data_IF_221141741852
#
_entry.id   IF_221141741852
#
_cell.length_a   1.000
_cell.length_b   1.000
_cell.length_c   1.000
_cell.angle_alpha   90.00
_cell.angle_beta   90.00
_cell.angle_gamma   90.00
#
_symmetry.space_group_name_H-M   'P 1'
#
loop_
_entity.id
_entity.type
_entity.pdbx_description
1 polymer ?
#
# COMPACT_ATOMS: atom_id res chain seq x y z
N UNK A 1 16.03 0.78 22.26
CA UNK A 1 14.16 -0.15 22.13
C UNK A 1 13.69 0.41 21.20
N UNK A 2 13.00 0.24 19.64
CA UNK A 2 12.93 1.21 18.62
C UNK A 2 11.12 1.06 19.05
N UNK A 3 10.40 2.07 19.27
CA UNK A 3 8.86 2.02 18.97
C UNK A 3 8.45 2.26 17.92
N UNK A 4 9.81 1.84 16.83
CA UNK A 4 9.40 2.60 15.42
C UNK A 4 8.40 1.43 14.43
N UNK A 5 7.37 1.64 14.59
CA UNK A 5 6.27 0.86 13.94
C UNK A 5 5.32 0.94 14.13
N UNK A 6 4.70 1.42 15.45
CA UNK A 6 3.21 1.83 15.56
C UNK A 6 2.24 2.73 15.13
N UNK A 7 3.35 4.14 15.02
CA UNK A 7 3.52 5.35 14.21
C UNK A 7 2.57 5.56 13.19
N UNK A 8 2.58 4.26 12.53
CA UNK A 8 1.77 4.20 11.02
C UNK A 8 0.57 3.75 11.30
N UNK A 9 0.32 2.66 11.94
CA UNK A 9 -1.24 2.13 12.32
C UNK A 9 -2.21 2.54 13.14
N UNK A 10 -3.24 2.66 12.70
CA UNK A 10 -4.16 2.74 13.57
C UNK A 10 -5.00 1.71 14.33
N UNK A 11 -4.96 2.38 15.28
CA UNK A 11 -5.55 1.32 16.78
C UNK A 11 -6.64 1.79 16.91
N UNK A 12 -8.15 0.39 16.87
CA UNK A 12 -9.21 0.13 16.82
C UNK A 12 -9.61 0.02 17.97
N UNK A 13 -10.63 0.75 18.38
CA UNK A 13 -10.94 0.59 20.03
C UNK A 13 -13.07 0.82 19.66
N UNK A 14 -13.42 -0.36 20.87
CA UNK A 14 -14.71 0.27 21.16
C UNK A 14 -14.48 1.11 21.84
N UNK A 15 -16.23 1.55 22.20
CA UNK A 15 -16.79 3.22 22.64
C UNK A 15 -16.33 3.17 24.65
N UNK A 16 -16.28 1.85 25.03
CA UNK A 16 -15.60 1.49 25.80
C UNK A 16 -13.78 1.52 26.32
N UNK A 17 -13.61 2.08 25.31
CA UNK A 17 -11.69 2.05 24.52
C UNK A 17 -10.93 1.07 25.21
N UNK A 18 -11.80 -0.24 25.18
CA UNK A 18 -11.50 -1.48 24.84
C UNK A 18 -10.75 -1.82 23.27
N UNK A 19 -9.60 -2.16 23.25
CA UNK A 19 -9.05 -2.43 21.67
C UNK A 19 -9.50 -3.45 21.34
N UNK A 20 -10.02 -3.43 20.27
CA UNK A 20 -10.79 -4.28 18.85
C UNK A 20 -9.70 -5.08 17.72
N UNK A 21 -8.81 -4.10 17.28
CA UNK A 21 -8.23 -4.34 16.75
C UNK A 21 -7.26 -3.27 16.07
N UNK A 22 -6.28 -3.68 14.86
CA UNK A 22 -5.43 -2.61 14.12
C UNK A 22 -5.95 -2.51 12.88
N UNK A 23 -5.63 -1.43 11.94
CA UNK A 23 -5.46 -1.06 10.69
C UNK A 23 -4.79 -0.36 10.12
N UNK A 24 -4.83 -0.10 9.16
CA UNK A 24 -3.99 0.91 8.64
C UNK A 24 -4.67 2.13 7.31
N UNK A 25 -3.98 2.87 6.77
CA UNK A 25 -4.47 4.01 6.31
C UNK A 25 -3.99 3.43 4.41
N UNK A 26 -5.05 3.49 3.56
CA UNK A 26 -5.06 2.68 2.51
C UNK A 26 -5.02 3.74 1.39
N UNK A 27 -5.44 4.75 1.56
CA UNK A 27 -6.27 6.11 0.72
C UNK A 27 -5.55 7.38 0.99
N UNK A 28 -5.76 8.59 -0.05
CA UNK A 28 -5.76 9.78 0.47
C UNK A 28 -7.48 10.24 1.10
N UNK A 29 -8.41 9.07 0.88
CA UNK A 29 -9.61 9.58 1.75
C UNK A 29 -9.56 9.35 3.08
N UNK A 30 -8.72 8.78 3.39
CA UNK A 30 -8.60 7.94 4.81
C UNK A 30 -8.90 7.06 4.90
N UNK A 31 -9.37 6.12 4.34
CA UNK A 31 -9.78 4.98 4.13
C UNK A 31 -9.30 3.78 5.16
N UNK A 32 -9.57 3.43 6.45
CA UNK A 32 -8.71 2.32 6.92
C UNK A 32 -8.74 0.75 6.84
N UNK A 33 -8.19 -0.03 6.13
CA UNK A 33 -8.32 -1.35 6.06
C UNK A 33 -7.92 -2.48 7.49
N UNK A 34 -9.04 -3.28 7.90
CA UNK A 34 -8.47 -3.89 8.74
C UNK A 34 -9.37 -5.36 8.41
N UNK A 35 -9.21 -6.43 9.44
CA UNK A 35 -10.01 -7.52 9.47
C UNK A 35 -11.51 -7.20 9.98
N UNK A 36 -12.94 -8.19 9.19
CA UNK A 36 -14.04 -8.09 9.31
C UNK A 36 -14.13 -8.32 10.94
N UNK A 37 -13.24 -9.01 11.77
CA UNK A 37 -13.81 -9.60 13.18
C UNK A 37 -13.41 -7.79 14.38
N UNK A 38 -12.28 -6.93 13.74
CA UNK A 38 -11.99 -5.58 14.38
C UNK A 38 -13.64 -4.63 14.37
N UNK A 39 -14.48 -4.96 13.87
CA UNK A 39 -15.64 -3.97 13.12
C UNK A 39 -16.37 -4.38 13.92
N UNK A 40 -16.78 -5.87 14.95
CA UNK A 40 -17.82 -6.20 15.19
C UNK A 40 -18.36 -5.46 16.06
N UNK A 41 -18.86 -4.60 16.33
CA UNK A 41 -19.15 -3.63 17.47
C UNK A 41 -20.50 -3.50 17.41
N UNK A 42 -21.52 -3.58 18.45
CA UNK A 42 -22.86 -2.88 18.69
C UNK A 42 -23.32 -1.62 18.35
N UNK A 43 -22.29 -0.81 18.31
CA UNK A 43 -22.01 0.54 18.17
C UNK A 43 -21.13 0.99 17.58
N UNK A 44 -20.41 2.72 17.66
CA UNK A 44 -19.81 3.29 16.92
C UNK A 44 -18.30 2.87 17.16
N UNK A 45 -17.26 2.94 16.27
CA UNK A 45 -15.53 2.43 16.48
C UNK A 45 -14.88 3.72 16.98
N UNK A 46 -13.62 3.73 17.69
CA UNK A 46 -13.00 4.78 17.97
C UNK A 46 -11.78 4.21 17.53
N UNK A 47 -11.06 4.84 16.40
CA UNK A 47 -9.79 5.29 15.74
C UNK A 47 -8.99 5.71 16.45
N UNK A 48 -7.55 5.66 17.05
CA UNK A 48 -6.96 6.18 17.14
C UNK A 48 -5.64 6.17 16.65
N UNK A 49 -5.24 7.28 15.74
CA UNK A 49 -4.01 7.01 15.39
C UNK A 49 -2.46 7.53 15.58
N UNK A 50 -1.89 8.53 14.55
CA UNK A 50 -0.78 8.80 15.33
C UNK A 50 -0.76 10.33 15.83
N UNK A 51 0.31 10.70 16.56
CA UNK A 51 0.35 12.08 17.57
C UNK A 51 -0.92 12.17 18.35
N UNK A 52 -1.43 11.31 18.99
CA UNK A 52 -2.68 11.12 19.25
C UNK A 52 -3.77 11.75 19.07
N UNK A 53 -3.89 11.77 17.52
CA UNK A 53 -5.02 12.05 17.02
C UNK A 53 -6.81 11.07 17.25
N UNK A 54 -7.81 10.72 17.28
CA UNK A 54 -8.92 10.24 17.66
C UNK A 54 -9.59 10.58 16.38
N UNK A 55 -10.62 9.41 16.14
CA UNK A 55 -11.58 10.08 15.00
C UNK A 55 -12.86 8.65 15.18
N UNK A 56 -13.78 8.82 15.47
CA UNK A 56 -15.20 8.06 15.85
C UNK A 56 -15.79 7.87 13.98
N UNK A 57 -15.94 6.65 13.91
CA UNK A 57 -16.44 6.06 13.17
C UNK A 57 -17.99 5.23 13.38
N UNK A 58 -18.87 6.10 12.73
CA UNK A 58 -20.44 5.28 12.74
C UNK A 58 -20.36 3.95 11.82
N UNK A 59 -21.23 3.20 12.38
CA UNK A 59 -21.61 1.70 11.47
C UNK A 59 -21.94 2.08 10.27
N UNK A 60 -22.20 3.20 9.89
CA UNK A 60 -22.91 3.33 8.80
C UNK A 60 -21.51 3.97 7.69
N UNK A 61 -20.49 4.47 7.72
CA UNK A 61 -19.22 4.73 7.85
C UNK A 61 -18.50 3.35 7.63
N UNK A 62 -18.89 2.21 7.83
CA UNK A 62 -17.93 0.87 7.82
C UNK A 62 -18.73 -0.04 7.16
N UNK A 63 -17.71 -0.15 5.67
CA UNK A 63 -17.99 -1.31 4.97
C UNK A 63 -17.22 -2.97 5.47
N UNK A 64 -18.16 -3.75 5.93
CA UNK A 64 -18.21 -4.80 6.47
C UNK A 64 -18.11 -5.97 5.02
N UNK A 65 -16.88 -6.71 4.69
CA UNK A 65 -16.64 -7.70 3.81
C UNK A 65 -16.34 -9.06 4.48
N UNK A 66 -16.91 -9.60 5.00
CA UNK A 66 -17.23 -11.04 5.56
C UNK A 66 -16.77 -12.07 5.14
N UNK A 67 -17.13 -12.22 3.47
CA UNK A 67 -16.59 -12.79 2.67
C UNK A 67 -15.37 -13.06 2.03
N UNK A 68 -14.58 -11.72 2.50
CA UNK A 68 -13.29 -11.54 2.49
C UNK A 68 -12.64 -11.48 3.56
N UNK A 69 -13.09 -11.63 5.05
CA UNK A 69 -12.82 -11.62 6.00
C UNK A 69 -12.41 -10.34 6.20
N UNK A 70 -12.58 -9.15 5.60
CA UNK A 70 -12.50 -7.64 5.66
C UNK A 70 -13.17 -6.54 6.02
N UNK A 71 -12.97 -5.41 6.76
CA UNK A 71 -13.56 -4.14 6.69
C UNK A 71 -12.79 -3.06 6.20
N UNK A 72 -13.75 -2.03 5.40
CA UNK A 72 -13.25 -0.35 5.17
C UNK A 72 -13.74 0.51 6.06
N UNK A 73 -13.22 1.49 6.61
CA UNK A 73 -13.40 2.36 7.63
C UNK A 73 -13.33 3.55 7.03
N UNK A 74 -14.26 4.28 6.74
CA UNK A 74 -14.38 5.49 6.55
C UNK A 74 -13.88 6.40 7.45
N UNK A 75 -12.84 7.41 7.38
CA UNK A 75 -12.72 8.35 8.83
C UNK A 75 -12.59 9.73 8.35
N UNK A 76 -12.86 10.41 6.87
CA UNK A 76 -13.44 11.43 6.52
C UNK A 76 -11.83 12.55 6.07
N UNK A 77 -11.25 11.81 6.06
CA UNK A 77 -9.99 12.50 5.46
C UNK A 77 -8.51 11.75 5.82
N UNK A 78 -7.66 12.10 5.03
CA UNK A 78 -6.40 12.14 5.61
C UNK A 78 -5.62 12.70 6.67
N UNK A 79 -5.80 13.81 7.09
CA UNK A 79 -5.66 14.94 8.39
C UNK A 79 -6.10 13.99 9.52
N UNK A 80 -7.23 13.12 9.33
CA UNK A 80 -8.35 12.12 10.41
C UNK A 80 -7.21 11.68 11.37
N UNK A 81 -5.87 10.55 11.09
CA UNK A 81 -5.61 10.33 12.10
C UNK A 81 -3.68 10.50 11.79
N UNK A 82 -3.81 11.40 10.67
CA UNK A 82 -2.34 11.91 11.04
C UNK A 82 -1.63 10.92 10.14
N UNK A 83 -2.31 10.01 9.17
CA UNK A 83 -0.99 8.53 8.80
C UNK A 83 -1.14 8.40 7.52
N UNK A 84 0.24 8.03 6.93
CA UNK A 84 0.48 7.94 5.80
C UNK A 84 -0.48 6.41 5.30
N UNK A 85 -0.91 6.90 4.12
CA UNK A 85 -1.65 5.79 2.78
C UNK A 85 -0.38 4.53 2.98
N UNK A 86 -0.31 3.22 3.46
CA UNK A 86 0.48 1.87 3.13
C UNK A 86 0.29 1.53 1.88
N UNK A 87 1.52 1.16 0.96
CA UNK A 87 1.42 0.28 -0.38
C UNK A 87 0.90 -0.73 -0.06
N UNK A 88 -0.32 -1.34 -0.70
CA UNK A 88 -0.85 -2.78 -0.76
C UNK A 88 -0.16 -3.57 -2.07
N UNK A 89 0.43 -4.77 -1.97
CA UNK A 89 0.82 -5.17 -2.90
C UNK A 89 -0.31 -6.32 -3.99
N UNK A 90 0.00 -5.24 -5.41
CA UNK A 90 -0.82 -5.85 -6.57
C UNK A 90 -1.26 -7.51 -6.98
N UNK A 91 -0.10 -7.53 -7.22
CA UNK A 91 0.00 -9.11 -7.74
C UNK A 91 0.93 -9.83 -7.22
N UNK A 92 1.87 -9.68 -7.05
CA UNK A 92 3.11 -10.79 -6.54
C UNK A 92 2.89 -10.89 -4.94
N UNK A 93 2.69 -12.01 -5.01
CA UNK A 93 2.60 -13.02 -3.50
C UNK A 93 3.74 -12.76 -2.53
N UNK A 94 4.05 -13.28 -1.44
CA UNK A 94 5.15 -13.25 -0.85
C UNK A 94 6.00 -14.79 -1.03
N UNK A 95 6.66 -14.99 -1.35
CA UNK A 95 7.82 -15.86 -1.88
C UNK A 95 8.04 -16.89 -0.57
N UNK A 96 7.43 -18.53 -0.62
CA UNK A 96 7.85 -19.24 0.19
C UNK A 96 9.48 -19.07 0.81
N UNK A 97 9.43 -18.96 2.41
CA UNK A 97 10.71 -18.89 2.60
C UNK A 97 11.06 -17.29 3.00
N UNK A 98 10.51 -16.26 2.46
CA UNK A 98 10.31 -15.21 2.64
C UNK A 98 10.64 -14.78 3.98
N UNK A 99 11.06 -13.66 4.26
CA UNK A 99 10.40 -12.75 5.81
C UNK A 99 9.27 -11.19 5.42
N UNK A 100 7.99 -11.44 6.51
CA UNK A 100 7.47 -10.68 6.33
C UNK A 100 7.46 -9.86 8.50
N UNK A 101 7.41 -8.57 7.79
CA UNK A 101 7.05 -8.00 9.43
C UNK A 101 5.68 -7.70 9.65
N UNK A 102 5.11 -8.39 10.81
CA UNK A 102 3.64 -8.50 11.32
C UNK A 102 3.76 -7.20 12.48
N UNK A 103 2.22 -6.52 12.48
CA UNK A 103 2.65 -5.69 13.91
C UNK A 103 1.20 -6.78 14.90
N UNK A 104 2.33 -7.05 15.50
CA UNK A 104 2.18 -8.05 16.98
C UNK A 104 2.70 -7.99 18.04
N UNK A 105 1.84 -6.64 18.77
CA UNK A 105 2.74 -6.20 20.19
C UNK A 105 3.83 -5.56 19.91
N UNK A 106 3.84 -4.97 18.84
CA UNK A 106 5.52 -4.21 17.80
C UNK A 106 5.54 -4.98 16.54
N UNK A 107 6.63 -4.28 16.27
CA UNK A 107 7.48 -5.07 14.84
C UNK A 107 7.81 -6.33 15.18
N UNK A 108 7.25 -7.28 14.58
CA UNK A 108 7.74 -8.73 14.59
C UNK A 108 8.51 -9.23 13.15
N UNK A 109 8.94 -10.12 13.17
CA UNK A 109 9.47 -10.93 11.79
C UNK A 109 8.68 -12.00 12.31
N UNK A 110 7.91 -12.37 10.65
CA UNK A 110 7.62 -14.17 10.78
C UNK A 110 7.99 -14.85 9.28
N UNK A 111 8.33 -15.93 9.09
CA UNK A 111 8.44 -16.82 7.81
C UNK A 111 7.12 -16.25 7.19
N UNK A 112 7.05 -16.76 5.38
CA UNK A 112 6.23 -16.87 5.12
C UNK A 112 6.40 -18.88 4.70
N UNK A 113 5.47 -19.56 5.09
CA UNK A 113 5.77 -20.87 4.45
C UNK A 113 5.09 -21.25 2.84
N UNK A 114 3.96 -20.18 2.72
CA UNK A 114 3.75 -20.48 1.82
C UNK A 114 1.66 -20.01 1.46
N UNK A 115 1.05 -20.54 0.78
CA UNK A 115 -0.36 -20.37 1.56
C UNK A 115 -1.50 -21.35 1.44
N UNK A 116 -2.26 -21.39 1.88
CA UNK A 116 -2.96 -23.03 2.47
C UNK A 116 -4.53 -21.93 2.12
N UNK A 117 -5.20 -23.16 1.81
CA UNK A 117 -6.84 -22.98 1.64
C UNK A 117 -7.42 -22.83 3.44
N UNK A 118 -7.99 -21.67 3.49
CA UNK A 118 -8.49 -21.97 5.20
C UNK A 118 -10.25 -21.06 5.11
N UNK A 119 -10.45 -21.31 6.03
CA UNK A 119 -12.31 -20.61 6.60
C UNK A 119 -11.81 -19.41 7.65
N UNK A 120 -12.70 -18.77 6.82
CA UNK A 120 -12.90 -17.40 7.99
C UNK A 120 -14.06 -17.60 8.33
N UNK A 121 -13.87 -17.86 9.92
CA UNK A 121 -15.33 -17.88 10.40
C UNK A 121 -15.72 -16.83 11.23
N UNK A 122 -16.46 -16.15 10.28
CA UNK A 122 -17.55 -14.42 10.78
C UNK A 122 -17.90 -14.97 12.09
N UNK A 123 -18.05 -13.63 13.19
CA UNK A 123 -18.99 -14.23 14.53
C UNK A 123 -20.35 -14.43 14.66
N UNK A 124 -21.09 -14.34 13.32
CA UNK A 124 -22.28 -15.10 13.35
C UNK A 124 -21.98 -16.11 13.20
N UNK A 125 -21.15 -16.96 13.06
CA UNK A 125 -20.73 -18.54 13.09
C UNK A 125 -20.71 -19.12 11.27
N UNK A 126 -20.52 -17.94 10.22
CA UNK A 126 -21.05 -18.47 8.62
C UNK A 126 -19.26 -18.44 8.07
N UNK A 127 -19.03 -19.81 7.92
CA UNK A 127 -17.31 -19.83 7.40
C UNK A 127 -17.66 -18.98 5.71
N UNK A 128 -16.69 -18.93 5.74
CA UNK A 128 -16.36 -18.04 4.11
C UNK A 128 -14.89 -18.50 3.78
N UNK A 129 -15.11 -18.99 2.97
CA UNK A 129 -13.73 -19.54 2.27
C UNK A 129 -12.35 -18.59 1.85
N UNK A 130 -11.38 -19.22 2.01
CA UNK A 130 -10.08 -18.18 2.04
C UNK A 130 -9.42 -19.05 1.15
N UNK A 131 -9.18 -19.21 0.08
CA UNK A 131 -8.64 -20.15 -1.27
C UNK A 131 -6.91 -20.29 -1.17
N UNK A 132 -6.76 -19.21 -0.48
CA UNK A 132 -4.92 -18.70 -0.26
C UNK A 132 -4.62 -17.63 0.54
N UNK A 133 -4.74 -18.49 1.94
CA UNK A 133 -4.63 -17.72 3.38
C UNK A 133 -3.09 -17.46 3.45
N UNK A 134 -2.53 -16.55 3.71
CA UNK A 134 -0.67 -16.95 3.97
C UNK A 134 -0.58 -17.09 5.23
N UNK A 135 0.58 -18.25 4.78
CA UNK A 135 0.92 -18.97 6.21
C UNK A 135 1.84 -18.61 6.50
N UNK A 136 2.15 -18.29 7.92
CA UNK A 136 3.03 -18.07 8.89
C UNK A 136 4.11 -18.25 9.75
N UNK A 137 4.88 -18.99 9.84
CA UNK A 137 5.68 -19.26 10.89
C UNK A 137 6.04 -18.23 11.89
N UNK A 138 5.49 -18.19 13.16
CA UNK A 138 6.09 -17.60 14.03
C UNK A 138 6.61 -18.35 15.43
N UNK A 139 7.45 -17.15 15.77
CA UNK A 139 8.22 -17.40 17.04
C UNK A 139 6.78 -17.28 18.69
N UNK A 140 7.20 -17.97 19.65
CA UNK A 140 6.16 -18.17 20.52
C UNK A 140 5.86 -16.75 20.76
N UNK A 141 6.52 -15.70 20.83
CA UNK A 141 6.14 -14.02 21.43
C UNK A 141 5.02 -13.71 20.07
N UNK A 142 5.07 -14.38 19.46
CA UNK A 142 4.18 -13.68 17.70
C UNK A 142 2.89 -14.62 18.01
N UNK A 143 3.53 -15.70 18.29
CA UNK A 143 1.70 -16.42 18.75
C UNK A 143 1.04 -16.39 19.37
N UNK A 144 1.61 -16.15 21.00
CA UNK A 144 1.18 -15.05 21.90
C UNK A 144 0.42 -13.99 21.45
N UNK A 145 0.72 -13.24 21.14
CA UNK A 145 0.20 -11.96 20.39
C UNK A 145 -0.70 -11.86 19.71
N UNK A 146 -1.00 -12.90 18.64
CA UNK A 146 -2.33 -13.61 18.29
C UNK A 146 -2.97 -14.37 19.13
N UNK A 147 -2.80 -14.69 19.82
CA UNK A 147 -3.71 -15.77 21.28
C UNK A 147 -4.21 -14.27 22.23
N UNK A 148 -3.56 -13.32 22.50
CA UNK A 148 -4.24 -12.42 23.30
C UNK A 148 -5.40 -11.68 22.72
N UNK A 149 -5.33 -11.17 21.27
CA UNK A 149 -6.99 -11.52 21.36
C UNK A 149 -7.30 -9.90 20.63
N UNK A 150 -6.65 -8.88 20.73
CA UNK A 150 -7.07 -7.82 20.62
C UNK A 150 -6.18 -6.76 19.36
N UNK A 151 -5.52 -6.82 19.61
CA UNK A 151 -4.18 -5.39 19.11
C UNK A 151 -3.26 -5.98 17.87
N UNK A 152 -3.38 -7.60 17.43
CA UNK A 152 -2.78 -8.02 16.19
C UNK A 152 -3.79 -8.01 15.20
N UNK A 153 -5.19 -8.46 15.54
CA UNK A 153 -5.97 -8.52 14.73
C UNK A 153 -6.33 -6.95 13.56
N UNK A 154 -6.26 -7.80 12.63
CA UNK A 154 -6.28 -6.06 11.40
C UNK A 154 -5.10 -6.00 10.75
N UNK A 155 -3.86 -5.94 11.70
CA UNK A 155 -2.86 -5.58 11.81
C UNK A 155 -2.11 -6.17 9.81
N UNK A 156 -1.34 -5.32 9.48
CA UNK A 156 -0.81 -5.40 8.33
C UNK A 156 0.37 -6.65 8.19
N UNK A 157 0.33 -7.29 7.75
CA UNK A 157 1.55 -7.94 6.78
C UNK A 157 2.22 -7.79 5.99
N UNK A 158 3.34 -7.19 5.99
CA UNK A 158 4.26 -6.07 5.58
C UNK A 158 5.76 -6.67 5.13
N UNK A 159 5.62 -6.69 3.37
CA UNK A 159 7.09 -6.62 3.34
C UNK A 159 8.39 -5.97 3.99
N UNK A 160 9.33 -6.80 4.20
CA UNK A 160 10.16 -5.19 5.38
C UNK A 160 11.06 -4.62 4.50
N UNK A 161 11.31 -4.72 3.03
CA UNK A 161 12.24 -4.24 2.07
C UNK A 161 11.25 -3.10 1.42
N UNK A 162 10.23 -3.36 0.66
CA UNK A 162 9.53 -2.19 0.57
C UNK A 162 8.61 -1.82 1.25
N UNK A 163 7.81 -2.17 2.28
CA UNK A 163 7.04 -1.67 3.23
C UNK A 163 5.64 -2.13 2.27
N UNK A 164 5.34 -2.75 1.20
CA UNK A 164 4.10 -3.49 0.70
C UNK A 164 3.21 -4.19 2.04
N UNK A 165 2.25 -3.76 1.83
CA UNK A 165 1.12 -5.00 2.65
C UNK A 165 0.67 -6.36 1.92
N UNK A 166 1.08 -7.24 2.18
CA UNK A 166 1.08 -8.65 1.73
C UNK A 166 -0.51 -9.27 2.03
N UNK A 167 -0.67 -9.03 2.85
CA UNK A 167 -2.13 -9.27 4.08
C UNK A 167 -2.53 -8.81 5.40
N UNK A 168 -3.32 -9.51 6.09
CA UNK A 168 -3.80 -9.14 7.03
C UNK A 168 -3.95 -10.56 8.42
N UNK A 169 -3.26 -9.46 9.41
CA UNK A 169 -3.31 -10.66 10.43
C UNK A 169 -5.26 -11.00 11.07
N UNK A 170 -4.96 -12.47 11.34
CA UNK A 170 -6.42 -12.68 11.68
C UNK A 170 -6.60 -13.70 12.89
N UNK A 171 -7.29 -14.06 13.82
CA UNK A 171 -7.25 -15.55 14.78
C UNK A 171 -8.57 -15.93 14.42
N UNK A 172 -9.46 -15.71 13.13
CA UNK A 172 -10.38 -16.38 13.17
C UNK A 172 -10.46 -17.00 11.49
N UNK A 173 -9.29 -17.39 10.91
CA UNK A 173 -8.66 -18.35 10.18
C UNK A 173 -8.58 -19.73 10.93
N UNK A 174 -8.93 -20.66 10.16
CA UNK A 174 -8.44 -22.14 10.14
C UNK A 174 -8.27 -22.61 9.21
N UNK A 175 -7.31 -23.11 9.24
CA UNK A 175 -6.70 -24.29 7.91
C UNK A 175 -6.98 -25.71 8.26
N UNK A 176 -6.83 -26.80 7.26
CA UNK A 176 -7.41 -28.14 7.62
C UNK A 176 -5.91 -29.05 8.72
N UNK A 177 -4.73 -27.89 8.85
CA UNK A 177 -3.57 -28.11 9.65
C UNK A 177 -3.79 -27.17 10.55
N UNK A 178 -3.24 -27.51 11.99
CA UNK A 178 -2.29 -26.70 12.76
C UNK A 178 -1.31 -25.39 11.90
N UNK A 179 -1.83 -24.42 11.97
CA UNK A 179 -0.91 -23.32 11.55
C UNK A 179 -0.84 -22.44 12.67
N UNK A 180 0.60 -22.02 12.86
CA UNK A 180 1.23 -21.33 13.50
C UNK A 180 0.53 -19.90 13.57
N UNK A 181 0.55 -19.35 11.82
CA UNK A 181 -0.14 -18.16 11.86
C UNK A 181 -0.52 -17.75 10.74
N UNK A 182 -2.09 -16.99 10.21
CA UNK A 182 -2.58 -16.84 9.17
C UNK A 182 -3.50 -15.41 8.97
N UNK A 183 -3.05 -15.38 7.47
CA UNK A 183 -3.52 -13.98 7.64
C UNK A 183 -4.31 -13.69 6.23
N UNK A 184 -5.30 -13.08 5.77
CA UNK A 184 -5.75 -12.55 5.10
C UNK A 184 -5.77 -12.38 3.85
N UNK A 185 -5.89 -12.65 2.54
CA UNK A 185 -4.80 -12.01 1.16
C UNK A 185 -5.95 -10.68 0.99
N UNK A 186 -5.12 -9.88 0.62
CA UNK A 186 -6.08 -8.67 -0.20
C UNK A 186 -5.82 -9.09 -2.09
N UNK A 187 -7.12 -9.33 -2.16
CA UNK A 187 -7.04 -9.95 -3.62
C UNK A 187 -7.85 -9.00 -4.78
N UNK A 188 -7.50 -8.73 -6.00
CA UNK A 188 -8.32 -7.97 -6.94
C UNK A 188 -9.48 -9.05 -7.14
N UNK A 189 -10.15 -8.39 -7.82
CA UNK A 189 -11.34 -9.31 -8.38
C UNK A 189 -12.18 -9.67 -7.59
N UNK A 190 -12.27 -9.89 -6.78
CA UNK A 190 -13.14 -10.68 -5.53
C UNK A 190 -14.62 -9.70 -5.20
N UNK A 191 -14.27 -8.47 -5.16
CA UNK A 191 -15.41 -7.72 -4.58
C UNK A 191 -14.84 -5.77 -5.52
N UNK A 192 -15.66 -5.19 -5.45
CA UNK A 192 -15.71 -4.10 -6.91
C UNK A 192 -15.54 -3.14 -5.83
N UNK A 193 -15.91 -2.60 -4.21
CA UNK A 193 -15.11 -1.59 -3.48
C UNK A 193 -14.00 -1.81 -3.04
N UNK A 194 -13.77 -2.88 -2.89
CA UNK A 194 -12.23 -3.51 -2.45
C UNK A 194 -10.81 -2.98 -3.78
N UNK A 195 -11.49 -3.32 -5.13
CA UNK A 195 -11.06 -2.94 -6.18
C UNK A 195 -10.55 -1.55 -6.41
N UNK A 196 -11.76 -0.68 -6.19
CA UNK A 196 -11.61 0.85 -6.60
C UNK A 196 -11.45 1.34 -5.14
N UNK A 197 -10.90 0.98 -4.11
CA UNK A 197 -9.83 1.36 -2.61
C UNK A 197 -8.48 0.69 -3.74
N UNK A 198 -7.69 -0.60 -4.55
CA UNK A 198 -6.74 -1.01 -4.42
C UNK A 198 -6.49 0.39 -6.08
N UNK A 199 -7.13 0.74 -6.94
CA UNK A 199 -6.93 1.22 -7.54
C UNK A 199 -6.58 2.93 -7.25
N UNK A 200 -7.05 3.22 -6.09
CA UNK A 200 -6.95 4.70 -5.15
C UNK A 200 -5.14 4.68 -4.72
N UNK A 201 -5.24 3.46 -4.03
CA UNK A 201 -3.83 3.07 -3.22
C UNK A 201 -2.95 3.05 -4.26
N UNK A 202 -3.03 2.30 -5.65
CA UNK A 202 -2.27 2.49 -6.13
C UNK A 202 -1.23 3.21 -6.91
N UNK A 203 -2.41 4.58 -6.68
CA UNK A 203 -1.75 6.27 -7.00
C UNK A 203 -1.72 7.06 -6.37
N UNK A 204 -1.59 6.67 -5.34
CA UNK A 204 -1.09 7.60 -4.03
C UNK A 204 -0.27 6.85 -3.15
N UNK A 205 -0.24 5.95 -3.08
CA UNK A 205 0.77 4.86 -1.92
C UNK A 205 1.99 4.22 -2.92
N UNK A 206 3.14 5.01 -3.04
CA UNK A 206 4.23 4.75 -3.63
C UNK A 206 4.76 3.35 -3.11
N UNK A 207 4.66 2.14 -4.37
CA UNK A 207 5.50 1.07 -3.75
C UNK A 207 6.73 0.81 -5.12
N UNK A 208 7.57 0.01 -4.71
CA UNK A 208 8.89 -0.21 -5.54
C UNK A 208 9.23 -1.52 -5.61
N UNK A 209 9.88 -2.38 -6.25
CA UNK A 209 10.92 -3.34 -6.29
C UNK A 209 9.74 -4.25 -7.41
N UNK A 210 9.52 -5.62 -6.95
CA UNK A 210 8.45 -6.41 -7.31
C UNK A 210 7.19 -5.94 -6.90
N UNK A 211 6.62 -4.87 -6.25
CA UNK A 211 5.56 -4.70 -6.00
C UNK A 211 5.73 -3.12 -6.15
N UNK A 212 6.03 -2.35 -7.68
CA UNK A 212 6.21 -1.71 -8.42
C UNK A 212 4.80 -1.03 -8.54
N UNK A 213 4.13 0.55 -8.65
CA UNK A 213 2.96 0.11 -8.52
C UNK A 213 3.22 1.54 -9.85
N UNK A 214 1.40 2.67 -10.05
CA UNK A 214 1.86 3.78 -10.60
C UNK A 214 2.32 4.72 -9.98
N UNK A 215 1.87 5.40 -8.67
CA UNK A 215 2.42 6.15 -7.76
C UNK A 215 3.86 5.98 -8.01
N UNK A 216 4.56 4.82 -7.62
CA UNK A 216 6.08 4.11 -7.59
C UNK A 216 6.87 4.96 -8.71
N UNK A 217 5.86 4.31 -9.67
CA UNK A 217 6.37 4.27 -11.57
C UNK A 217 6.84 6.19 -11.48
N UNK A 218 5.30 6.60 -11.10
CA UNK A 218 5.46 8.37 -11.40
C UNK A 218 6.33 9.21 -10.83
N UNK A 219 6.77 8.91 -9.43
CA UNK A 219 8.01 8.87 -8.69
C UNK A 219 9.20 8.63 -8.98
N UNK A 220 9.40 7.72 -9.77
CA UNK A 220 10.39 7.16 -10.34
C UNK A 220 10.72 8.07 -11.44
N UNK A 221 9.35 8.25 -12.33
CA UNK A 221 9.93 9.17 -14.24
C UNK A 221 10.09 10.00 -13.12
N UNK A 222 9.29 11.34 -12.21
CA UNK A 222 9.62 12.85 -11.68
C UNK A 222 11.20 13.13 -11.45
N UNK A 223 11.68 12.00 -10.44
CA UNK A 223 13.24 11.58 -10.08
C UNK A 223 13.82 12.19 -11.33
N UNK A 224 13.71 10.72 -12.67
CA UNK A 224 14.28 10.83 -13.38
C UNK A 224 14.54 12.35 -14.25
N UNK A 225 13.70 12.41 -14.44
CA UNK A 225 13.14 14.17 -15.30
C UNK A 225 13.87 14.36 -14.64
N UNK A 226 14.14 14.87 -13.47
CA UNK A 226 14.22 16.22 -12.66
C UNK A 226 15.92 15.84 -12.22
N UNK A 227 16.39 14.66 -12.25
CA UNK A 227 17.78 14.75 -12.67
C UNK A 227 18.40 14.54 -13.64
N UNK A 228 17.50 14.46 -14.57
CA UNK A 228 17.83 15.01 -16.15
C UNK A 228 17.72 16.51 -16.25
N UNK A 229 18.83 17.15 -15.70
CA UNK A 229 19.61 18.41 -16.02
C UNK A 229 19.84 17.51 -17.01
N UNK A 230 19.42 18.39 -18.23
CA UNK A 230 19.77 18.08 -20.29
C UNK A 230 21.40 17.56 -20.10
N UNK A 231 21.76 16.35 -20.67
CA UNK A 231 22.72 16.01 -20.51
C UNK A 231 24.09 17.19 -20.45
N UNK A 232 24.34 17.11 -19.27
CA UNK A 232 25.87 17.89 -19.31
C UNK A 232 26.75 17.38 -19.64
N UNK A 233 27.52 18.27 -20.93
CA UNK A 233 27.81 17.79 -21.76
C UNK A 233 29.16 16.97 -21.38
N UNK A 234 29.35 15.73 -21.78
CA UNK A 234 30.43 15.17 -20.55
C UNK A 234 31.50 14.82 -21.72
N UNK A 235 31.09 15.41 -23.55
CA UNK A 235 31.76 15.98 -24.21
C UNK A 235 31.20 17.15 -25.25
N UNK A 236 32.09 18.05 -25.96
CA UNK A 236 31.73 19.15 -26.30
C UNK A 236 30.26 18.48 -27.46
N UNK A 237 29.07 19.10 -26.80
CA UNK A 237 28.14 19.27 -28.47
C UNK A 237 28.64 19.30 -29.79
N UNK A 238 28.40 18.11 -30.05
CA UNK A 238 28.70 18.10 -31.80
C UNK A 238 27.75 18.94 -32.66
N UNK A 239 28.36 20.22 -32.83
CA UNK A 239 27.10 21.41 -33.34
C UNK A 239 26.78 20.74 -34.85
N UNK A 240 25.45 20.71 -34.81
CA UNK A 240 24.67 20.42 -36.00
C UNK A 240 24.01 21.26 -37.02
N UNK A 241 24.77 21.55 -37.83
CA UNK A 241 24.95 22.93 -38.39
C UNK A 241 22.97 22.84 -38.82
N UNK A 242 22.39 22.04 -39.70
CA UNK A 242 21.46 22.01 -40.67
C UNK A 242 20.11 22.02 -39.23
N UNK A 243 20.70 21.41 -38.20
CA UNK A 243 19.06 21.61 -37.61
C UNK A 243 19.37 22.98 -36.35
N UNK A 244 20.56 23.83 -36.49
CA UNK A 244 20.80 24.83 -35.74
C UNK A 244 20.68 26.21 -36.62
N UNK A 245 20.67 26.11 -38.28
CA UNK A 245 20.64 27.17 -39.00
C UNK A 245 18.84 26.93 -39.24
N UNK A 246 17.90 25.91 -39.11
CA UNK A 246 16.56 25.95 -38.69
C UNK A 246 15.79 26.71 -37.91
N UNK A 247 16.50 26.01 -36.84
CA UNK A 247 16.33 26.70 -35.64
C UNK A 247 16.45 28.45 -35.84
N UNK A 248 17.57 28.68 -35.98
CA UNK A 248 17.80 30.61 -35.89
C UNK A 248 17.14 30.92 -37.19
N UNK A 249 16.71 29.77 -38.38
CA UNK A 249 15.67 30.65 -39.16
C UNK A 249 14.29 30.84 -38.78
N UNK A 250 13.71 30.03 -37.80
CA UNK A 250 13.06 30.28 -37.39
C UNK A 250 12.64 31.17 -36.12
N UNK A 251 13.49 31.31 -35.35
CA UNK A 251 13.86 32.59 -34.42
C UNK A 251 13.51 34.09 -34.91
N UNK A 252 14.43 34.29 -36.14
CA UNK A 252 14.47 35.48 -37.01
C UNK A 252 13.26 35.56 -37.70
N UNK A 253 12.16 34.39 -38.04
CA UNK A 253 11.19 34.77 -39.06
C UNK A 253 9.45 35.11 -37.90
N UNK A 254 8.54 34.91 -38.87
CA UNK A 254 7.04 35.47 -38.15
C UNK A 254 6.04 34.31 -37.63
N UNK A 255 6.87 32.54 -38.25
CA UNK A 255 6.46 31.56 -37.93
C UNK A 255 5.81 31.37 -36.48
N UNK A 256 4.87 31.08 -36.37
CA UNK A 256 4.48 30.28 -34.76
C UNK A 256 4.56 29.09 -34.58
N UNK A 257 4.87 28.18 -35.67
CA UNK A 257 5.31 26.80 -34.73
C UNK A 257 6.17 26.15 -35.78
N UNK A 258 7.26 25.77 -35.28
CA UNK A 258 8.31 24.94 -35.55
C UNK A 258 8.14 23.64 -35.05
N UNK A 259 8.09 22.32 -36.63
CA UNK A 259 7.76 21.30 -36.22
C UNK A 259 9.45 20.38 -35.81
N UNK A 260 10.00 19.68 -34.81
CA UNK A 260 10.93 18.82 -34.84
C UNK A 260 10.66 17.81 -35.27
N UNK A 261 10.89 17.47 -35.87
CA UNK A 261 10.56 16.07 -37.18
C UNK A 261 12.21 15.63 -37.60
N UNK A 262 11.83 14.05 -37.67
CA UNK A 262 13.25 13.17 -37.92
C UNK A 262 13.83 12.06 -37.33
N UNK A 263 14.61 10.97 -37.89
CA UNK A 263 14.42 10.36 -37.17
C UNK A 263 15.60 10.54 -35.74
N UNK A 264 15.56 9.53 -34.96
CA UNK A 264 15.77 9.29 -33.95
C UNK A 264 17.62 9.34 -33.75
N UNK A 265 17.99 10.00 -32.64
CA UNK A 265 19.78 10.37 -32.78
C UNK A 265 20.30 11.45 -33.59
N UNK A 266 19.52 12.40 -34.01
CA UNK A 266 19.56 13.29 -35.07
C UNK A 266 20.00 14.69 -34.23
N UNK A 267 19.89 14.48 -32.86
CA UNK A 267 20.16 15.80 -31.87
C UNK A 267 19.03 16.89 -31.75
N UNK A 268 17.88 16.57 -31.88
CA UNK A 268 17.27 17.66 -32.12
C UNK A 268 17.09 18.53 -30.83
N UNK A 269 16.65 17.02 -30.01
CA UNK A 269 16.22 18.09 -28.73
C UNK A 269 17.37 18.57 -27.93
N UNK A 270 18.75 17.98 -28.74
CA UNK A 270 20.00 18.85 -27.84
C UNK A 270 20.16 20.12 -28.10
N UNK A 271 20.19 20.39 -29.63
CA UNK A 271 20.08 21.94 -30.10
C UNK A 271 18.33 22.41 -29.90
N UNK A 272 17.47 21.93 -29.89
CA UNK A 272 16.29 22.77 -28.98
C UNK A 272 16.55 23.18 -27.83
N UNK A 273 17.53 22.42 -26.92
CA UNK A 273 17.43 22.54 -25.16
C UNK A 273 18.94 23.91 -25.13
N UNK A 274 19.66 24.01 -26.32
CA UNK A 274 20.45 25.09 -26.23
C UNK A 274 20.12 26.36 -26.99
N UNK A 275 18.77 26.36 -27.85
CA UNK A 275 18.05 27.40 -27.96
C UNK A 275 17.35 27.93 -26.69
N UNK A 276 16.74 27.21 -25.51
CA UNK A 276 15.85 28.12 -24.47
C UNK A 276 16.77 28.49 -23.53
#
# INVERSE_FOLDING_TARGET
>A
MGSGDRSKLVKICDQAGRPRGTGFVADERGTVVTAHQAVISPGPLLLHGTDGRTCSVAPDDITALPALGLALLRTGGPDALDAEPLPIAGRDRAEPGGYVDIAAHGRREARVLGTTPATYTAPDGVGHQVPAALELALGTDGRDALRSGGAAIGGPVTDPATGAVLGILTTTLTAPHEAAGLALPITRGTDDTLDALLRRNAAVAPAYGPHLNLAGALQLTATSVASADGPKARTAPVERADVHAELAAFAADTGLVLGLVGAPGTGRTTELAALA
#
